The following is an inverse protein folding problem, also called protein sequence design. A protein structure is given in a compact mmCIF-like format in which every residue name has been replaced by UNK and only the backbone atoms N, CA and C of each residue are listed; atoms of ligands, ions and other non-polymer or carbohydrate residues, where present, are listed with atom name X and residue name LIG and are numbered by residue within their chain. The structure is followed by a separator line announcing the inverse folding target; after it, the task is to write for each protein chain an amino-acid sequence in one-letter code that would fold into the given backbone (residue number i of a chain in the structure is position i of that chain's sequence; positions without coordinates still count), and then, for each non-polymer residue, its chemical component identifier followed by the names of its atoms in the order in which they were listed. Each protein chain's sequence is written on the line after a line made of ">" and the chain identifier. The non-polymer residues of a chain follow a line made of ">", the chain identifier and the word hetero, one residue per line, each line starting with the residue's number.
data_IF_412104978388
#
_entry.id   IF_412104978388
#
_cell.length_a   1.000
_cell.length_b   1.000
_cell.length_c   1.000
_cell.angle_alpha   90.00
_cell.angle_beta   90.00
_cell.angle_gamma   90.00
#
_symmetry.space_group_name_H-M   'P 1'
#
loop_
_entity.id
_entity.type
_entity.pdbx_description
1 polymer ?
#
# COMPACT_ATOMS: atom_id res chain seq x y z
N UNK A 1 3.06 -1.24 12.92
CA UNK A 1 3.21 -2.89 12.06
C UNK A 1 4.51 -3.20 11.65
N UNK A 2 4.88 -4.70 11.80
CA UNK A 2 6.02 -4.66 11.31
C UNK A 2 6.24 -5.27 10.05
N UNK A 3 7.70 -4.78 10.14
CA UNK A 3 8.23 -5.39 8.42
C UNK A 3 9.38 -5.45 8.29
N UNK A 4 9.45 -6.59 7.16
CA UNK A 4 11.19 -6.99 6.63
C UNK A 4 11.10 -6.85 5.24
N UNK A 5 12.07 -5.64 5.12
CA UNK A 5 12.36 -5.73 3.79
C UNK A 5 13.80 -6.78 3.24
N UNK A 6 13.46 -7.66 2.35
CA UNK A 6 14.75 -8.55 2.01
C UNK A 6 14.82 -8.06 0.60
N UNK A 7 16.03 -7.91 0.30
CA UNK A 7 17.10 -7.47 -0.69
C UNK A 7 17.49 -8.77 -1.74
N UNK A 8 17.66 -8.90 -2.94
CA UNK A 8 17.94 -10.15 -3.62
C UNK A 8 18.26 -9.05 -4.57
N UNK A 9 19.44 -9.85 -5.50
CA UNK A 9 20.29 -9.03 -6.78
C UNK A 9 18.85 -8.97 -7.67
N UNK A 10 18.61 -8.13 -8.31
CA UNK A 10 17.33 -7.78 -8.86
C UNK A 10 16.13 -8.18 -8.74
N UNK A 11 15.59 -8.41 -7.36
CA UNK A 11 14.41 -8.26 -6.53
C UNK A 11 14.29 -8.07 -5.38
N UNK A 12 13.15 -7.04 -4.97
CA UNK A 12 13.01 -6.69 -3.18
C UNK A 12 11.57 -7.06 -3.08
N UNK A 13 11.48 -8.08 -1.62
CA UNK A 13 10.37 -8.15 -1.03
C UNK A 13 10.49 -7.13 0.33
N UNK A 14 8.95 -6.39 0.25
CA UNK A 14 8.81 -5.92 1.53
C UNK A 14 7.43 -6.79 2.08
N UNK A 15 8.17 -7.28 3.66
CA UNK A 15 6.59 -8.18 4.22
C UNK A 15 6.47 -7.07 5.31
N UNK A 16 5.34 -7.24 5.22
CA UNK A 16 4.10 -6.63 6.21
C UNK A 16 3.82 -7.07 7.07
N UNK A 17 3.70 -7.53 8.30
CA UNK A 17 2.96 -7.81 9.69
C UNK A 17 1.49 -7.27 9.50
N UNK A 18 0.35 -7.99 9.27
CA UNK A 18 -1.30 -7.60 9.69
C UNK A 18 -1.35 -8.39 10.86
N UNK A 19 -0.63 -8.69 11.57
CA UNK A 19 -0.99 -9.43 13.21
C UNK A 19 -2.03 -10.89 12.49
N UNK A 20 -2.84 -10.85 14.13
CA UNK A 20 -4.07 -11.76 13.78
C UNK A 20 -4.84 -11.73 13.02
N UNK A 21 -5.15 -12.94 11.73
CA UNK A 21 -6.59 -13.18 10.96
C UNK A 21 -8.08 -12.31 11.73
N UNK A 22 -8.18 -12.98 12.68
CA UNK A 22 -9.50 -12.28 13.05
C UNK A 22 -9.52 -10.74 13.70
N UNK A 23 -8.23 -10.14 13.75
CA UNK A 23 -8.23 -8.75 14.24
C UNK A 23 -8.04 -7.71 13.16
N UNK A 24 -8.14 -8.32 12.00
CA UNK A 24 -7.78 -7.34 10.90
C UNK A 24 -8.98 -6.52 10.67
N UNK A 25 -8.78 -5.31 10.56
CA UNK A 25 -9.96 -4.30 10.16
C UNK A 25 -9.16 -3.29 8.69
N UNK A 26 -10.16 -2.66 8.41
CA UNK A 26 -9.86 -1.54 7.08
C UNK A 26 -9.32 -0.69 8.06
N UNK A 27 -9.00 -0.14 9.07
CA UNK A 27 -8.16 0.86 9.76
C UNK A 27 -6.77 0.29 10.25
N UNK A 28 -6.81 -1.29 10.17
CA UNK A 28 -5.20 -1.46 10.75
C UNK A 28 -4.68 -1.75 9.20
N UNK A 29 -5.56 -2.24 8.21
CA UNK A 29 -5.13 -2.24 6.65
C UNK A 29 -4.59 -1.07 6.46
N UNK A 30 -4.87 0.27 6.46
CA UNK A 30 -4.78 1.91 6.01
C UNK A 30 -3.66 1.95 7.34
N UNK A 31 -3.12 1.50 8.00
CA UNK A 31 -2.15 2.05 8.70
C UNK A 31 -1.30 0.92 8.63
N UNK A 32 -1.36 -0.26 8.21
CA UNK A 32 -0.23 -0.83 7.25
C UNK A 32 0.35 -0.41 6.33
N UNK A 33 -0.85 -0.47 5.32
CA UNK A 33 -0.17 0.59 3.86
C UNK A 33 0.32 1.54 4.21
N UNK A 34 0.28 2.43 4.80
CA UNK A 34 0.89 3.57 4.86
C UNK A 34 2.53 3.61 5.80
N UNK A 35 2.64 2.61 6.77
CA UNK A 35 3.65 1.85 7.26
C UNK A 35 4.70 1.66 5.91
N UNK A 36 4.35 0.55 5.05
CA UNK A 36 4.45 0.15 3.87
C UNK A 36 5.70 0.92 2.92
N UNK A 37 4.16 2.08 2.47
CA UNK A 37 4.58 2.91 1.50
C UNK A 37 5.62 4.25 2.08
N UNK A 38 5.88 4.49 3.26
CA UNK A 38 6.93 5.14 3.89
C UNK A 38 8.09 4.99 3.87
N UNK A 39 7.81 3.52 4.14
CA UNK A 39 9.12 2.49 4.32
C UNK A 39 9.74 2.58 2.99
N UNK A 40 8.56 2.13 1.62
CA UNK A 40 9.66 2.08 0.51
C UNK A 40 10.29 3.17 -0.13
N UNK A 41 9.57 4.79 0.35
CA UNK A 41 10.06 5.94 -0.55
C UNK A 41 11.00 6.04 0.20
N UNK A 42 11.24 6.08 1.66
CA UNK A 42 12.29 6.21 2.32
C UNK A 42 13.23 5.22 1.67
N UNK A 43 13.16 3.95 1.04
CA UNK A 43 14.05 2.78 0.65
C UNK A 43 14.33 3.62 -0.86
N UNK A 44 13.75 4.85 -1.37
CA UNK A 44 13.87 5.52 -2.46
C UNK A 44 13.37 4.59 -4.02
N UNK A 45 12.20 3.82 -3.76
CA UNK A 45 11.37 2.54 -4.45
C UNK A 45 10.72 4.24 -5.30
N UNK A 46 10.84 3.64 -6.52
CA UNK A 46 9.56 4.89 -7.46
C UNK A 46 8.05 3.82 -7.84
N UNK A 47 8.31 2.63 -7.87
CA UNK A 47 7.10 1.80 -7.67
C UNK A 47 7.09 0.53 -7.13
N UNK A 48 5.83 -0.21 -6.78
CA UNK A 48 5.34 -1.25 -5.70
C UNK A 48 4.27 -1.99 -6.49
N UNK A 49 4.53 -2.90 -6.13
CA UNK A 49 3.18 -4.28 -6.54
C UNK A 49 2.85 -4.42 -5.21
N UNK A 50 1.88 -3.98 -5.11
CA UNK A 50 1.20 -5.21 -3.14
C UNK A 50 0.10 -5.90 -3.74
N UNK A 51 0.68 -7.70 -3.28
CA UNK A 51 -0.06 -8.57 -3.22
C UNK A 51 -1.34 -8.56 -2.30
N UNK A 52 -2.49 -8.44 -2.76
CA UNK A 52 -3.75 -9.12 -1.91
C UNK A 52 -4.22 -10.04 -1.69
N UNK A 53 -3.44 -10.79 -1.75
CA UNK A 53 -4.07 -12.78 -1.87
C UNK A 53 -4.47 -12.88 -0.48
N UNK A 54 -3.86 -12.16 0.23
CA UNK A 54 -4.01 -12.32 1.84
C UNK A 54 -5.46 -12.11 1.88
N UNK A 55 -5.87 -10.76 1.52
CA UNK A 55 -7.76 -10.65 1.62
C UNK A 55 -8.50 -11.54 0.90
N UNK A 56 -8.54 -12.96 -0.15
CA UNK A 56 -9.35 -13.83 0.26
C UNK A 56 -9.24 -14.79 1.77
N UNK A 57 -8.40 -14.65 1.99
CA UNK A 57 -8.69 -15.65 3.24
C UNK A 57 -9.55 -14.52 4.70
N UNK A 58 -9.05 -13.49 4.67
CA UNK A 58 -9.76 -12.18 5.76
C UNK A 58 -10.86 -11.98 5.23
N UNK A 59 -11.30 -11.94 3.63
CA UNK A 59 -12.46 -11.30 3.19
C UNK A 59 -13.69 -12.94 3.67
N UNK A 60 -12.68 -14.16 3.44
CA UNK A 60 -13.92 -15.06 3.70
C UNK A 60 -14.37 -15.19 2.29
N UNK A 61 -13.85 -14.96 0.80
CA UNK A 61 -14.48 -14.92 -0.05
C UNK A 61 -15.88 -13.45 -0.64
N UNK A 62 -16.07 -12.63 0.84
CA UNK A 62 -16.87 -11.80 0.27
C UNK A 62 -16.26 -10.22 -0.29
N UNK A 63 -16.57 -10.34 -1.55
CA UNK A 63 -16.12 -9.28 -2.82
C UNK A 63 -16.56 -7.86 -2.10
N UNK A 64 -17.25 -7.68 -1.42
CA UNK A 64 -17.73 -6.43 -0.77
C UNK A 64 -16.32 -5.83 0.35
N UNK A 65 -16.43 -6.76 1.17
CA UNK A 65 -14.90 -6.40 2.12
C UNK A 65 -13.63 -6.82 1.72
N UNK A 66 -13.42 -8.01 0.74
CA UNK A 66 -12.15 -7.59 0.12
C UNK A 66 -11.63 -6.12 -0.53
N UNK A 67 -13.18 -6.03 -1.38
CA UNK A 67 -12.99 -4.76 -2.30
C UNK A 67 -12.87 -3.05 -0.96
N UNK A 68 -13.43 -3.65 0.31
CA UNK A 68 -13.06 -2.37 1.37
C UNK A 68 -11.62 -2.93 1.77
N UNK A 69 -11.14 -3.90 2.07
CA UNK A 69 -9.83 -4.01 2.67
C UNK A 69 -8.33 -3.12 1.72
N UNK A 70 -8.88 -3.45 -0.01
CA UNK A 70 -7.96 -2.95 -1.00
C UNK A 70 -8.43 -1.53 -1.38
N UNK A 71 -9.58 -1.04 -0.83
CA UNK A 71 -10.07 0.34 -0.59
C UNK A 71 -8.72 1.33 0.16
N UNK A 72 -8.86 0.55 1.76
CA UNK A 72 -7.99 0.82 3.02
C UNK A 72 -6.02 0.45 2.35
N UNK A 73 -6.04 -0.22 1.14
CA UNK A 73 -4.67 0.00 1.08
C UNK A 73 -4.40 1.21 0.44
N UNK A 74 -5.28 1.45 -0.84
CA UNK A 74 -5.07 3.05 -1.14
C UNK A 74 -5.13 3.89 -0.41
N UNK A 75 -6.50 4.14 -0.03
CA UNK A 75 -6.36 5.34 1.31
C UNK A 75 -4.96 5.26 2.17
N UNK A 76 -4.69 4.43 2.93
CA UNK A 76 -3.58 4.69 3.69
C UNK A 76 -2.41 5.00 2.93
N UNK A 77 -2.22 4.37 1.96
CA UNK A 77 -0.87 4.59 0.71
C UNK A 77 -0.90 6.48 0.51
N UNK A 78 -2.38 6.64 -0.18
CA UNK A 78 -2.48 7.91 -0.55
C UNK A 78 -2.40 8.86 0.16
N UNK A 79 -2.95 9.20 1.77
CA UNK A 79 -2.23 10.07 3.04
C UNK A 79 -1.05 9.84 3.41
N UNK A 80 -0.57 8.80 3.37
CA UNK A 80 1.24 8.72 3.76
C UNK A 80 2.03 9.16 2.72
N UNK A 81 1.64 8.49 1.68
CA UNK A 81 2.48 9.55 0.64
C UNK A 81 2.26 11.36 0.30
N UNK A 82 1.18 11.68 0.72
CA UNK A 82 0.62 13.20 0.30
C UNK A 82 2.21 13.89 1.12
N UNK A 83 2.77 15.21 0.34
CA UNK A 83 4.01 15.70 0.65
C UNK A 83 3.41 17.28 0.12
N UNK A 84 3.22 17.97 1.32
CA UNK A 84 2.96 19.15 0.97
C UNK A 84 4.17 20.34 1.05
N UNK A 85 5.05 20.11 -0.44
CA UNK A 85 6.20 20.53 -0.02
C UNK A 85 6.40 22.27 -1.40
N UNK A 86 4.97 22.86 -1.32
CA UNK A 86 5.08 24.06 -2.45
C UNK A 86 5.84 25.31 -1.53
N UNK A 87 5.92 25.21 -0.15
CA UNK A 87 6.38 26.27 0.39
C UNK A 87 7.59 25.58 0.79
N UNK A 88 8.26 24.69 0.76
CA UNK A 88 9.37 24.22 1.61
C UNK A 88 10.60 25.24 0.58
N UNK A 89 11.55 26.08 1.43
CA UNK A 89 12.94 26.28 0.74
C UNK A 89 13.48 24.75 0.39
N UNK A 90 14.38 24.80 -1.06
CA UNK A 90 14.80 23.69 -1.18
C UNK A 90 16.20 24.21 -1.18
N UNK A 91 17.39 23.53 -0.33
CA UNK A 91 18.70 23.68 -0.84
C UNK A 91 19.01 22.92 -2.32
N UNK A 92 19.71 23.83 -2.84
CA UNK A 92 20.41 24.18 -4.06
C UNK A 92 21.18 22.96 -4.15
N UNK A 93 21.91 22.66 -3.55
CA UNK A 93 22.95 21.41 -3.15
C UNK A 93 21.80 19.73 -2.86
N UNK A 94 20.68 19.96 -2.49
CA UNK A 94 19.73 18.91 -2.03
C UNK A 94 19.44 18.28 -3.60
N UNK A 95 19.73 16.70 -3.26
CA UNK A 95 19.48 15.74 -4.87
C UNK A 95 17.57 16.32 -4.32
N UNK A 96 16.99 16.27 -5.42
CA UNK A 96 15.19 16.05 -5.36
C UNK A 96 14.45 14.65 -4.91
N UNK A 97 13.88 14.80 -3.79
CA UNK A 97 13.11 13.60 -2.97
C UNK A 97 12.84 12.34 -4.25
N UNK A 98 12.97 11.15 -4.00
CA UNK A 98 12.40 10.32 -4.37
C UNK A 98 10.95 9.50 -3.77
N UNK A 99 9.92 9.77 -4.53
CA UNK A 99 8.71 9.63 -4.51
C UNK A 99 8.49 8.28 -4.85
N UNK A 100 7.49 7.38 -4.37
CA UNK A 100 6.82 6.20 -4.61
C UNK A 100 5.59 7.30 -5.67
N UNK A 101 5.85 6.94 -7.14
CA UNK A 101 4.99 7.52 -7.72
C UNK A 101 3.74 6.51 -8.40
N UNK A 102 3.95 4.93 -8.37
CA UNK A 102 3.18 3.67 -8.45
C UNK A 102 2.84 3.00 -7.47
N UNK A 103 1.68 2.35 -7.12
CA UNK A 103 1.15 1.61 -6.38
C UNK A 103 0.23 0.70 -7.28
N UNK A 104 0.53 -0.75 -7.07
CA UNK A 104 -0.34 -1.80 -8.44
C UNK A 104 -0.80 -2.81 -7.15
N UNK A 105 -1.95 -2.64 -7.57
CA UNK A 105 -2.89 -3.81 -6.43
C UNK A 105 -3.07 -5.00 -7.35
N UNK A 106 -2.40 -6.13 -6.76
CA UNK A 106 -2.48 -7.75 -7.80
C UNK A 106 -3.61 -8.57 -6.67
N UNK A 107 -4.44 -8.71 -7.72
CA UNK A 107 -5.84 -9.47 -7.51
C UNK A 107 -5.63 -10.66 -7.50
N UNK A 108 -5.79 -11.85 -6.90
CA UNK A 108 -6.01 -13.13 -6.99
C UNK A 108 -6.55 -13.43 -8.07
N UNK A 109 -8.24 -13.26 -8.05
CA UNK A 109 -8.50 -13.52 -9.24
C UNK A 109 -9.89 -12.28 -9.72
N UNK A 110 -10.51 -12.75 -11.12
CA UNK A 110 -11.23 -11.52 -11.93
C UNK A 110 -12.36 -11.19 -11.11
N UNK A 111 -13.06 -11.97 -10.47
CA UNK A 111 -14.29 -11.87 -9.62
C UNK A 111 -14.19 -10.69 -9.06
N UNK A 112 -12.83 -10.24 -7.93
CA UNK A 112 -12.54 -9.01 -7.11
C UNK A 112 -12.70 -8.25 -7.93
N UNK A 113 -12.40 -7.93 -9.53
CA UNK A 113 -12.15 -6.99 -10.06
C UNK A 113 -12.83 -5.67 -9.79
N UNK A 114 -14.16 -5.75 -10.02
CA UNK A 114 -15.58 -4.90 -10.15
C UNK A 114 -14.70 -3.82 -8.83
N UNK A 115 -15.51 -4.89 -7.54
CA UNK A 115 -14.81 -4.47 -5.90
C UNK A 115 -13.82 -3.23 -6.31
N UNK A 116 -12.59 -4.08 -6.23
CA UNK A 116 -11.37 -3.46 -5.90
C UNK A 116 -11.73 -1.73 -6.54
N UNK A 117 -11.72 -2.01 -7.97
CA UNK A 117 -12.10 -0.69 -8.62
C UNK A 117 -12.78 0.01 -8.62
N UNK A 118 -14.11 -0.18 -7.87
CA UNK A 118 -15.11 0.71 -6.93
C UNK A 118 -14.51 1.55 -5.69
N UNK A 119 -13.59 0.70 -5.16
CA UNK A 119 -13.07 0.82 -4.14
C UNK A 119 -12.10 1.73 -4.22
N UNK A 120 -11.12 2.08 -5.28
CA UNK A 120 -9.86 2.33 -5.43
C UNK A 120 -10.48 4.24 -5.81
N UNK A 121 -11.59 4.05 -6.29
CA UNK A 121 -12.40 5.41 -7.07
C UNK A 121 -12.72 5.99 -6.25
N UNK A 122 -12.61 6.02 -4.63
CA UNK A 122 -13.56 6.15 -3.64
C UNK A 122 -12.52 6.64 -2.84
N UNK A 123 -11.31 5.88 -2.67
CA UNK A 123 -9.82 6.18 -1.92
C UNK A 123 -9.24 7.80 -2.53
N UNK A 124 -9.29 7.60 -4.15
CA UNK A 124 -8.68 8.72 -4.79
C UNK A 124 -9.54 10.20 -4.13
#
# INVERSE_FOLDING_TARGET
>A
NQTLLLNSTGSNILLLGLGKVKEVTAEKIRQAAATAVKMLEKSKFKSVAADLGAFETIGKGNSGLYGELAGAVAEGAGLALYHFDNYKSKDENDDPPVRLEKITLLITTKTQQTAVKKSIARAE
#
